data_IF_389916083682
#
_entry.id   IF_389916083682
#
_cell.length_a   1.000
_cell.length_b   1.000
_cell.length_c   1.000
_cell.angle_alpha   90.00
_cell.angle_beta   90.00
_cell.angle_gamma   90.00
#
_symmetry.space_group_name_H-M   'P 1'
#
loop_
_entity.id
_entity.type
_entity.pdbx_description
1 polymer ?
#
# COMPACT_ATOMS: atom_id res chain seq x y z
N UNK A 1 -33.37 31.93 16.00
CA UNK A 1 -33.26 30.74 17.00
C UNK A 1 -33.81 29.50 15.82
N UNK A 2 -32.60 28.97 15.44
CA UNK A 2 -32.88 27.37 14.73
C UNK A 2 -33.08 26.57 15.23
N UNK A 3 -33.87 25.51 16.15
CA UNK A 3 -33.06 24.29 17.17
C UNK A 3 -32.57 23.35 16.35
N UNK A 4 -31.54 23.16 17.00
CA UNK A 4 -30.91 21.60 16.59
C UNK A 4 -31.25 20.89 17.34
N UNK A 5 -32.57 19.85 17.04
CA UNK A 5 -32.94 18.51 17.72
C UNK A 5 -31.66 17.54 17.99
N UNK A 6 -31.88 16.98 19.07
CA UNK A 6 -30.63 16.54 19.79
C UNK A 6 -30.15 15.20 18.85
N UNK A 7 -29.05 15.27 18.51
CA UNK A 7 -28.48 14.03 17.82
C UNK A 7 -28.61 12.84 18.68
N UNK A 8 -29.32 11.94 18.13
CA UNK A 8 -29.55 10.42 18.60
C UNK A 8 -28.21 9.90 18.51
N UNK A 9 -27.75 9.52 19.46
CA UNK A 9 -26.72 8.42 19.67
C UNK A 9 -27.47 7.28 19.54
N UNK A 10 -26.97 6.36 18.79
CA UNK A 10 -27.33 5.10 18.26
C UNK A 10 -26.82 4.46 19.81
N UNK A 11 -28.43 4.34 20.38
CA UNK A 11 -28.74 3.24 21.63
C UNK A 11 -28.70 1.80 20.87
N UNK A 12 -27.52 1.00 20.30
CA UNK A 12 -27.73 -0.30 20.30
C UNK A 12 -27.66 -0.56 21.57
N UNK A 13 -29.04 -1.70 21.71
CA UNK A 13 -29.67 -2.44 22.63
C UNK A 13 -29.46 -3.90 22.15
N UNK A 14 -28.43 -4.60 22.08
CA UNK A 14 -28.13 -6.31 21.53
C UNK A 14 -26.52 -6.30 21.23
N UNK A 15 -25.66 -6.92 21.95
CA UNK A 15 -24.34 -6.30 21.80
C UNK A 15 -23.64 -6.72 20.79
N UNK A 16 -23.57 -6.24 19.34
CA UNK A 16 -23.06 -6.06 18.69
C UNK A 16 -21.72 -5.52 18.79
N UNK A 17 -21.00 -6.16 18.81
CA UNK A 17 -19.51 -5.84 18.88
C UNK A 17 -18.43 -5.22 17.26
N UNK A 18 -18.78 -3.69 17.74
CA UNK A 18 -18.02 -3.29 16.06
C UNK A 18 -16.65 -3.20 16.09
N UNK A 19 -15.82 -3.71 15.49
CA UNK A 19 -14.47 -3.99 15.44
C UNK A 19 -14.04 -3.44 14.46
N UNK A 20 -12.73 -1.97 14.78
CA UNK A 20 -12.10 -1.38 14.01
C UNK A 20 -10.68 -2.06 13.69
N UNK A 21 -10.23 -2.00 12.66
CA UNK A 21 -8.74 -2.14 11.86
C UNK A 21 -7.67 -1.38 12.82
N UNK A 22 -6.69 -1.43 12.61
CA UNK A 22 -5.99 -0.51 13.50
C UNK A 22 -4.31 -1.05 13.42
N UNK A 23 -3.63 -0.33 12.64
CA UNK A 23 -2.28 -0.72 12.65
C UNK A 23 -1.71 -1.32 14.13
N UNK A 24 -1.04 -1.79 14.66
CA UNK A 24 0.01 -2.28 15.69
C UNK A 24 1.09 -1.11 15.42
N UNK A 25 1.16 -0.41 16.65
CA UNK A 25 1.70 0.73 16.53
C UNK A 25 2.29 0.66 18.34
N UNK A 26 3.72 0.35 18.56
CA UNK A 26 4.70 -0.06 19.98
C UNK A 26 3.93 1.46 20.80
N UNK A 27 3.77 1.15 21.74
CA UNK A 27 3.39 2.13 22.81
C UNK A 27 2.19 3.15 22.72
N UNK A 28 2.12 3.16 21.56
CA UNK A 28 0.73 4.16 20.75
C UNK A 28 -0.41 3.19 21.23
N UNK A 29 -0.76 1.88 20.70
CA UNK A 29 -1.63 0.81 20.31
C UNK A 29 -2.31 0.19 21.72
N UNK A 30 -1.35 0.55 23.33
CA UNK A 30 -1.67 0.13 23.74
C UNK A 30 -2.37 1.14 24.62
N UNK A 31 -1.93 2.30 24.73
CA UNK A 31 -3.11 3.38 24.98
C UNK A 31 -4.15 3.79 24.37
N UNK A 32 -4.11 3.34 23.43
CA UNK A 32 -5.39 3.67 22.06
C UNK A 32 -6.33 2.47 22.58
N UNK A 33 -6.32 1.20 22.71
CA UNK A 33 -7.29 0.22 24.03
C UNK A 33 -7.61 0.45 24.90
N UNK A 34 -6.74 1.57 25.88
CA UNK A 34 -7.18 1.65 27.30
C UNK A 34 -8.17 2.73 26.96
N UNK A 35 -7.90 3.74 25.76
CA UNK A 35 -8.96 4.73 25.82
C UNK A 35 -10.27 4.10 25.28
N UNK A 36 -10.32 3.21 24.35
CA UNK A 36 -11.60 2.38 23.59
C UNK A 36 -12.51 1.92 24.71
N UNK A 37 -11.78 1.20 26.15
CA UNK A 37 -11.91 0.32 27.13
C UNK A 37 -13.49 1.15 27.48
N UNK A 38 -13.41 2.02 27.43
CA UNK A 38 -14.67 2.86 28.38
C UNK A 38 -16.27 2.89 27.36
N UNK A 39 -15.73 2.74 26.38
CA UNK A 39 -16.99 3.10 25.43
C UNK A 39 -17.23 1.87 24.94
N UNK A 40 -18.78 1.52 25.65
CA UNK A 40 -19.36 -0.04 25.20
C UNK A 40 -19.59 0.22 23.42
N UNK A 41 -19.27 -1.08 22.44
CA UNK A 41 -19.67 -1.56 21.51
C UNK A 41 -18.42 -1.42 20.60
N UNK A 42 -17.78 -0.70 21.13
CA UNK A 42 -16.01 0.08 20.26
C UNK A 42 -14.58 -1.27 20.67
N UNK A 43 -14.47 -2.04 19.61
CA UNK A 43 -13.04 -2.58 19.81
C UNK A 43 -12.32 -2.34 18.93
N UNK A 44 -11.18 -2.21 19.51
CA UNK A 44 -9.96 -2.16 18.28
C UNK A 44 -9.27 -3.74 17.55
N UNK A 45 -9.07 -4.28 16.94
CA UNK A 45 -8.28 -5.05 15.97
C UNK A 45 -7.38 -4.54 15.45
N UNK A 46 -6.01 -5.11 16.55
CA UNK A 46 -4.94 -4.58 15.96
C UNK A 46 -4.15 -5.96 14.75
N UNK A 47 -3.94 -5.37 13.64
CA UNK A 47 -3.10 -6.12 12.20
C UNK A 47 -1.56 -5.32 11.96
N UNK A 48 -0.74 -6.59 11.76
CA UNK A 48 0.44 -5.95 10.82
C UNK A 48 -0.30 -4.70 10.20
N UNK A 49 0.95 -3.59 9.98
CA UNK A 49 0.64 -2.22 9.17
C UNK A 49 1.59 -3.27 7.74
N UNK A 50 2.60 -3.99 7.50
CA UNK A 50 3.25 -4.42 6.82
C UNK A 50 2.25 -6.11 6.53
N UNK A 51 2.38 -6.11 5.28
CA UNK A 51 1.83 -7.14 4.52
C UNK A 51 3.29 -8.13 3.66
N UNK A 52 3.12 -9.33 3.73
CA UNK A 52 3.79 -10.18 2.69
C UNK A 52 3.83 -9.32 1.59
N UNK A 53 2.78 -9.07 0.89
CA UNK A 53 2.33 -8.52 -0.50
C UNK A 53 3.59 -7.14 -0.75
N UNK A 54 3.51 -6.35 0.20
CA UNK A 54 3.92 -5.87 0.53
C UNK A 54 5.61 -5.80 0.84
N UNK A 55 5.78 -6.36 1.48
CA UNK A 55 7.29 -6.68 1.57
C UNK A 55 7.73 -7.59 0.55
N UNK A 56 7.27 -8.41 0.02
CA UNK A 56 8.04 -9.43 -1.11
C UNK A 56 6.98 -8.61 -2.77
N UNK A 57 6.94 -7.56 -2.93
CA UNK A 57 6.55 -6.73 -3.89
C UNK A 57 7.66 -7.06 -5.00
N UNK A 58 9.00 -6.63 -4.17
CA UNK A 58 10.10 -6.75 -5.13
C UNK A 58 11.17 -7.30 -4.94
N UNK A 59 10.91 -8.93 -5.27
CA UNK A 59 11.63 -9.81 -5.05
C UNK A 59 12.71 -10.44 -5.90
N UNK A 60 13.15 -9.30 -7.02
CA UNK A 60 14.00 -9.06 -8.09
C UNK A 60 14.85 -8.08 -7.06
N UNK A 61 15.96 -8.17 -6.93
CA UNK A 61 16.74 -6.49 -7.22
C UNK A 61 16.26 -5.81 -8.52
N UNK A 62 16.57 -4.53 -8.61
CA UNK A 62 16.50 -3.54 -9.86
C UNK A 62 17.24 -4.30 -10.39
N UNK A 63 17.84 -4.61 -12.09
CA UNK A 63 18.95 -4.69 -12.80
C UNK A 63 19.35 -3.68 -12.95
N UNK A 64 20.39 -2.93 -12.71
CA UNK A 64 20.96 -2.07 -13.42
C UNK A 64 20.93 -2.16 -14.89
N UNK A 65 20.11 -1.24 -15.94
CA UNK A 65 20.03 -0.79 -16.83
C UNK A 65 21.12 -0.97 -18.06
N UNK A 66 22.78 -0.98 -17.31
CA UNK A 66 24.18 -1.17 -18.10
C UNK A 66 23.92 -2.76 -17.95
N UNK A 67 24.09 -3.30 -17.16
CA UNK A 67 23.91 -4.49 -16.97
C UNK A 67 23.32 -5.43 -17.76
N UNK A 68 22.50 -5.20 -18.65
CA UNK A 68 21.13 -5.57 -19.43
C UNK A 68 21.97 -6.41 -20.50
N UNK A 69 22.12 -7.49 -21.27
CA UNK A 69 22.58 -8.56 -22.58
C UNK A 69 21.12 -8.71 -23.29
N UNK A 70 21.95 -8.83 -24.92
CA UNK A 70 20.30 -8.80 -25.61
C UNK A 70 19.71 -8.10 -25.71
N UNK A 71 20.03 -6.70 -25.89
CA UNK A 71 18.95 -5.46 -25.90
C UNK A 71 19.09 -5.35 -27.06
N UNK A 72 17.67 -4.76 -27.82
CA UNK A 72 16.95 -4.62 -28.89
C UNK A 72 17.26 -2.70 -29.14
N UNK A 73 18.01 -2.90 -29.53
CA UNK A 73 18.24 -1.16 -30.36
C UNK A 73 17.86 -0.57 -31.71
N UNK A 74 17.26 0.31 -31.94
CA UNK A 74 16.63 0.79 -33.32
C UNK A 74 17.17 2.05 -33.59
N UNK A 75 17.88 1.99 -34.80
CA UNK A 75 18.46 3.11 -35.21
C UNK A 75 17.80 3.34 -36.59
N UNK A 76 17.64 5.23 -36.49
CA UNK A 76 16.76 5.42 -37.35
C UNK A 76 17.62 5.85 -38.62
N UNK A 77 17.16 5.44 -39.85
CA UNK A 77 17.76 6.34 -41.29
C UNK A 77 17.21 7.46 -41.24
N UNK A 78 18.71 8.09 -41.84
CA UNK A 78 18.68 9.93 -41.58
C UNK A 78 17.61 10.21 -42.92
N UNK A 79 17.73 9.44 -43.80
CA UNK A 79 17.04 9.96 -45.73
C UNK A 79 15.82 9.36 -45.73
N UNK A 80 15.25 8.29 -44.57
CA UNK A 80 13.85 7.41 -45.34
C UNK A 80 13.09 7.01 -43.96
N UNK A 81 12.27 6.71 -43.82
CA UNK A 81 10.97 5.79 -42.75
C UNK A 81 11.62 4.55 -42.40
N UNK A 82 12.64 4.25 -42.83
CA UNK A 82 13.18 2.96 -42.71
C UNK A 82 13.79 3.10 -41.10
N UNK A 83 13.64 1.61 -40.05
CA UNK A 83 14.67 1.70 -39.14
C UNK A 83 15.25 0.16 -38.82
N UNK A 84 16.70 0.73 -38.56
CA UNK A 84 17.21 -0.94 -38.20
C UNK A 84 17.21 -0.92 -36.94
N UNK A 85 16.94 -2.35 -37.28
CA UNK A 85 16.55 -3.20 -35.39
C UNK A 85 17.28 -4.14 -35.28
N UNK A 86 18.15 -4.18 -34.51
CA UNK A 86 19.43 -5.18 -34.46
C UNK A 86 19.14 -5.73 -32.56
N UNK A 87 20.05 -6.95 -32.43
CA UNK A 87 20.26 -7.42 -31.04
C UNK A 87 21.84 -7.37 -30.89
N UNK A 88 22.04 -6.90 -29.84
CA UNK A 88 23.22 -7.20 -29.34
C UNK A 88 24.01 -8.05 -28.08
N UNK A 89 25.26 -8.85 -27.99
CA UNK A 89 24.95 -9.76 -26.96
C UNK A 89 26.04 -9.43 -26.02
N UNK A 90 26.34 -7.87 -26.50
CA UNK A 90 27.62 -7.62 -25.67
C UNK A 90 26.86 -6.42 -24.63
N UNK A 91 26.85 -6.39 -23.17
CA UNK A 91 26.82 -5.27 -21.88
C UNK A 91 26.56 -4.15 -22.63
N UNK A 92 25.75 -3.44 -22.49
CA UNK A 92 25.72 -1.83 -22.22
C UNK A 92 26.70 -1.57 -21.57
N UNK A 93 28.21 -1.10 -22.12
CA UNK A 93 28.84 0.37 -21.26
C UNK A 93 28.29 1.29 -20.43
#
# INVERSE_FOLDING_TARGET
>A
MTDQGPVIAPVIEGAAQTYFRFPYVPYLSPKARDLFKDFPGIKLAFCSGLTASTVFTKVKDKHDPLLLSNIVYKIPCADCDGMYVGTTKQWLK
#
